data_IF_403983605806
#
_entry.id   IF_403983605806
#
_cell.length_a   1.000
_cell.length_b   1.000
_cell.length_c   1.000
_cell.angle_alpha   90.00
_cell.angle_beta   90.00
_cell.angle_gamma   90.00
#
_symmetry.space_group_name_H-M   'P 1'
#
loop_
_entity.id
_entity.type
_entity.pdbx_description
1 polymer ?
#
# COMPACT_ATOMS: atom_id res chain seq x y z
N UNK A 1 2.89 1.75 -51.73
CA UNK A 1 4.35 2.65 -51.66
C UNK A 1 4.82 3.00 -50.51
N UNK A 2 3.41 2.94 -49.94
CA UNK A 2 3.15 4.29 -48.39
C UNK A 2 3.91 3.34 -47.13
N UNK A 3 3.73 2.46 -47.41
CA UNK A 3 3.58 1.28 -46.22
C UNK A 3 5.33 0.84 -45.78
N UNK A 4 6.09 2.00 -46.52
CA UNK A 4 7.52 1.28 -45.85
C UNK A 4 8.12 2.71 -44.96
N UNK A 5 7.28 4.29 -45.62
CA UNK A 5 7.74 4.94 -44.68
C UNK A 5 6.56 4.74 -43.41
N UNK A 6 5.38 4.12 -43.30
CA UNK A 6 4.48 3.98 -41.87
C UNK A 6 5.49 3.48 -41.25
N UNK A 7 5.79 2.34 -41.64
CA UNK A 7 6.80 1.57 -40.80
C UNK A 7 8.07 1.94 -40.22
N UNK A 8 8.52 2.92 -41.05
CA UNK A 8 9.86 3.82 -40.28
C UNK A 8 9.29 4.76 -39.33
N UNK A 9 8.22 5.23 -39.66
CA UNK A 9 7.94 6.27 -38.29
C UNK A 9 7.33 5.66 -37.28
N UNK A 10 6.33 4.39 -37.38
CA UNK A 10 6.45 3.56 -36.11
C UNK A 10 7.48 3.28 -35.49
N UNK A 11 8.70 2.81 -36.42
CA UNK A 11 10.25 2.28 -35.47
C UNK A 11 10.22 3.46 -34.71
N UNK A 12 10.58 4.85 -35.25
CA UNK A 12 10.87 6.11 -34.47
C UNK A 12 9.78 6.20 -33.28
N UNK A 13 9.17 6.16 -33.91
CA UNK A 13 7.75 6.36 -32.32
C UNK A 13 7.96 5.88 -31.06
N UNK A 14 8.56 4.48 -31.37
CA UNK A 14 8.91 3.55 -30.53
C UNK A 14 9.95 3.94 -29.57
N UNK A 15 10.96 4.16 -30.84
CA UNK A 15 12.64 4.58 -29.82
C UNK A 15 12.66 5.67 -29.42
N UNK A 16 11.59 6.82 -29.49
CA UNK A 16 11.45 7.99 -28.83
C UNK A 16 10.70 7.71 -27.41
N UNK A 17 9.65 6.80 -27.36
CA UNK A 17 9.17 6.40 -25.90
C UNK A 17 9.96 5.18 -25.20
N UNK A 18 10.90 4.40 -25.90
CA UNK A 18 11.69 3.85 -25.03
C UNK A 18 13.09 4.94 -24.32
N UNK A 19 13.35 5.88 -25.30
CA UNK A 19 14.62 7.04 -24.49
C UNK A 19 13.53 7.51 -23.91
N UNK A 20 12.46 8.29 -23.68
CA UNK A 20 12.03 9.29 -22.48
C UNK A 20 11.66 8.28 -21.40
N UNK A 21 11.30 6.59 -21.57
CA UNK A 21 11.65 6.39 -20.64
C UNK A 21 12.80 5.86 -20.07
N UNK A 22 14.02 5.50 -19.92
CA UNK A 22 15.13 5.42 -19.65
C UNK A 22 15.79 6.46 -19.20
N UNK A 23 15.26 7.83 -19.53
CA UNK A 23 15.91 9.26 -18.66
C UNK A 23 14.97 9.56 -17.70
N UNK A 24 13.98 8.57 -17.64
CA UNK A 24 12.81 8.86 -16.27
C UNK A 24 13.35 8.13 -15.29
N UNK A 25 13.34 6.74 -15.91
CA UNK A 25 14.07 5.71 -15.03
C UNK A 25 15.27 6.19 -13.88
N UNK A 26 16.44 7.22 -14.82
CA UNK A 26 17.66 8.15 -14.25
C UNK A 26 17.37 8.72 -13.36
N UNK A 27 16.22 10.07 -13.59
CA UNK A 27 16.21 10.79 -13.00
C UNK A 27 15.21 10.23 -11.63
N UNK A 28 14.36 9.36 -11.95
CA UNK A 28 13.61 8.53 -10.48
C UNK A 28 14.62 8.00 -9.91
N UNK A 29 15.31 7.74 -9.97
CA UNK A 29 16.69 6.81 -9.64
C UNK A 29 17.59 8.31 -9.14
N UNK A 30 17.85 8.81 -9.25
CA UNK A 30 18.10 9.85 -8.70
C UNK A 30 17.63 10.88 -7.52
N UNK A 31 15.85 10.65 -8.06
CA UNK A 31 15.20 11.55 -7.18
C UNK A 31 15.26 10.73 -5.99
N UNK A 32 14.87 9.09 -5.84
CA UNK A 32 14.96 8.81 -4.61
C UNK A 32 16.21 8.16 -3.77
N UNK A 33 17.16 8.56 -4.67
CA UNK A 33 18.96 8.54 -3.72
C UNK A 33 18.54 10.00 -2.55
N UNK A 34 18.12 11.16 -3.60
CA UNK A 34 18.16 12.44 -2.88
C UNK A 34 16.45 12.38 -1.69
N UNK A 35 16.52 11.11 -1.63
CA UNK A 35 15.11 11.05 -0.58
C UNK A 35 13.70 11.97 -1.36
N UNK A 36 13.41 12.57 -2.04
CA UNK A 36 12.56 13.55 -2.52
C UNK A 36 11.16 12.74 -3.04
N UNK A 37 11.40 11.06 -3.33
CA UNK A 37 10.47 10.59 -3.46
C UNK A 37 10.04 10.03 -2.21
N UNK A 38 8.89 10.86 -1.65
CA UNK A 38 8.12 10.21 -0.08
C UNK A 38 6.66 9.22 -1.05
N UNK A 39 6.62 7.93 -0.41
CA UNK A 39 5.61 7.71 -0.66
C UNK A 39 4.53 8.31 -0.28
N UNK A 40 3.36 7.97 -0.34
CA UNK A 40 1.85 8.64 -0.32
C UNK A 40 1.62 9.11 1.37
N UNK A 41 1.71 10.61 1.57
CA UNK A 41 1.78 10.47 3.33
C UNK A 41 0.54 9.70 4.13
N UNK A 42 0.92 8.75 4.79
CA UNK A 42 -0.25 8.24 5.50
C UNK A 42 -0.76 9.28 5.91
N UNK A 43 -2.49 9.49 5.69
CA UNK A 43 -3.28 10.48 6.29
C UNK A 43 -3.37 10.43 7.71
N UNK A 44 -3.34 9.08 8.54
CA UNK A 44 -3.02 9.45 9.70
C UNK A 44 -1.63 8.56 10.18
N UNK A 45 -1.65 9.36 11.49
CA UNK A 45 -0.21 8.63 11.99
C UNK A 45 -0.47 7.40 13.42
N UNK A 46 0.71 6.11 13.33
CA UNK A 46 0.53 5.93 13.53
C UNK A 46 -0.12 5.37 14.73
N UNK A 47 0.10 6.65 15.84
CA UNK A 47 -0.80 6.25 16.97
C UNK A 47 -2.07 6.48 16.50
N UNK A 48 -2.66 7.57 15.78
CA UNK A 48 -4.12 7.62 15.05
C UNK A 48 -4.73 6.36 14.87
N UNK A 49 -3.97 5.59 14.36
CA UNK A 49 -4.43 4.37 13.74
C UNK A 49 -4.90 3.76 14.73
N UNK A 50 -3.94 3.53 16.03
CA UNK A 50 -3.59 2.84 17.01
C UNK A 50 -5.47 3.13 17.59
N UNK A 51 -5.47 4.68 18.14
CA UNK A 51 -6.71 4.90 18.97
C UNK A 51 -8.07 4.56 17.91
N UNK A 52 -7.65 4.93 16.50
CA UNK A 52 -9.21 4.68 15.54
C UNK A 52 -9.36 3.08 15.52
N UNK A 53 -8.34 2.26 15.82
CA UNK A 53 -8.69 0.56 15.64
C UNK A 53 -9.70 0.60 17.16
N UNK A 54 -8.98 0.79 18.43
CA UNK A 54 -9.62 1.06 19.69
C UNK A 54 -11.09 1.17 19.71
N UNK A 55 -11.18 2.16 19.49
CA UNK A 55 -12.42 3.04 18.81
C UNK A 55 -13.68 1.99 18.24
N UNK A 56 -13.26 1.34 17.03
CA UNK A 56 -13.68 0.83 16.60
C UNK A 56 -13.86 -0.72 17.02
N UNK A 57 -13.01 -0.98 18.05
CA UNK A 57 -13.11 -2.43 18.54
C UNK A 57 -14.39 -1.92 19.97
N UNK A 58 -14.39 -0.96 20.17
CA UNK A 58 -15.21 -0.05 21.26
C UNK A 58 -16.46 0.05 20.81
N UNK A 59 -17.06 -0.41 19.35
CA UNK A 59 -18.70 -0.32 18.74
C UNK A 59 -18.91 0.96 18.42
N UNK A 60 -17.94 1.80 18.59
CA UNK A 60 -18.70 3.35 17.88
C UNK A 60 -18.84 3.49 16.08
N UNK A 61 -19.58 4.23 16.27
CA UNK A 61 -20.29 4.37 14.59
C UNK A 61 -19.18 4.44 13.74
N UNK A 62 -18.54 4.06 12.74
CA UNK A 62 -17.50 4.07 11.96
C UNK A 62 -17.64 5.35 10.74
N UNK A 63 -18.76 5.58 10.59
CA UNK A 63 -19.27 7.24 9.95
C UNK A 63 -19.11 8.38 11.20
N UNK A 64 -19.11 8.27 12.16
CA UNK A 64 -18.85 9.26 13.19
C UNK A 64 -17.22 9.51 13.42
N UNK A 65 -16.06 8.36 13.65
CA UNK A 65 -15.35 8.05 13.55
C UNK A 65 -14.77 8.82 12.56
N UNK A 66 -15.03 8.54 10.94
CA UNK A 66 -14.52 9.30 9.93
C UNK A 66 -14.73 10.40 9.90
N UNK A 67 -15.29 11.01 10.92
CA UNK A 67 -15.58 12.74 10.94
C UNK A 67 -14.89 12.95 11.51
N UNK A 68 -14.20 12.53 12.86
CA UNK A 68 -13.90 12.64 14.11
C UNK A 68 -12.46 12.99 13.56
N UNK A 69 -11.86 12.01 13.06
CA UNK A 69 -10.30 11.89 12.34
C UNK A 69 -10.09 12.64 10.92
N UNK A 70 -11.35 13.23 10.14
CA UNK A 70 -11.04 13.77 9.22
C UNK A 70 -10.83 13.20 8.17
N UNK A 71 -11.29 12.12 7.74
CA UNK A 71 -10.36 10.87 6.82
C UNK A 71 -11.96 10.20 6.48
N UNK A 72 -11.84 9.83 4.83
CA UNK A 72 -12.76 8.99 3.92
C UNK A 72 -13.72 7.78 4.29
N UNK A 73 -14.56 7.65 4.45
CA UNK A 73 -15.04 5.87 4.32
C UNK A 73 -13.86 5.18 4.42
N UNK A 74 -13.46 4.90 3.01
CA UNK A 74 -12.81 4.32 2.06
C UNK A 74 -11.34 4.27 3.02
N UNK A 75 -10.76 5.55 3.29
CA UNK A 75 -9.44 5.60 4.03
C UNK A 75 -9.83 4.59 5.60
N UNK A 76 -10.57 4.90 6.10
CA UNK A 76 -11.12 4.06 7.09
C UNK A 76 -11.01 2.33 6.96
N UNK A 77 -12.00 2.21 6.06
CA UNK A 77 -12.11 0.98 5.40
C UNK A 77 -10.36 0.11 4.90
N UNK A 78 -9.62 0.79 4.42
CA UNK A 78 -8.56 0.53 4.31
C UNK A 78 -7.01 0.78 5.15
N UNK A 79 -7.79 1.09 6.54
CA UNK A 79 -6.99 1.12 7.83
C UNK A 79 -7.25 -0.16 8.21
N UNK A 80 -8.65 -0.42 8.54
CA UNK A 80 -9.28 -1.45 9.02
C UNK A 80 -8.71 -3.15 8.11
N UNK A 81 -8.54 -2.77 7.22
CA UNK A 81 -8.92 -4.33 6.25
C UNK A 81 -7.09 -4.46 6.23
N UNK A 82 -5.75 -3.24 6.77
CA UNK A 82 -4.82 -3.29 6.85
C UNK A 82 -4.15 -4.32 7.96
N UNK A 83 -4.90 -5.08 9.26
CA UNK A 83 -4.82 -6.01 10.36
C UNK A 83 -5.07 -7.29 9.94
N UNK A 84 -5.18 -7.48 8.58
CA UNK A 84 -4.88 -8.89 8.16
C UNK A 84 -4.62 -9.33 6.97
N UNK A 85 -4.05 -8.54 5.88
CA UNK A 85 -3.36 -8.48 4.91
C UNK A 85 -1.48 -7.55 5.52
N UNK A 86 -0.50 -9.34 5.57
CA UNK A 86 0.54 -8.44 5.13
C UNK A 86 1.07 -7.36 3.99
N UNK A 87 1.61 -6.62 3.87
CA UNK A 87 1.47 -5.46 3.27
C UNK A 87 1.79 -6.44 1.75
N UNK A 88 0.80 -5.94 1.00
CA UNK A 88 1.01 -6.68 -1.10
C UNK A 88 2.33 -6.36 -1.44
N UNK A 89 3.29 -4.93 -0.67
CA UNK A 89 4.47 -4.58 -1.26
C UNK A 89 5.05 -4.24 -0.75
N UNK A 90 5.49 -5.67 -0.17
CA UNK A 90 7.04 -5.43 0.65
C UNK A 90 7.20 -7.24 0.92
N UNK A 91 7.90 -8.03 -0.35
CA UNK A 91 7.94 -8.84 -0.29
C UNK A 91 9.49 -8.74 -0.82
N UNK A 92 11.06 -8.18 -0.93
CA UNK A 92 12.12 -8.85 -1.49
C UNK A 92 12.05 -10.60 -1.45
N UNK A 93 12.07 -11.32 -2.88
CA UNK A 93 11.99 -12.52 -3.09
C UNK A 93 12.76 -13.38 -2.78
N UNK A 94 13.77 -12.97 -1.45
CA UNK A 94 14.60 -13.79 -0.67
C UNK A 94 14.61 -14.29 0.36
N UNK A 95 13.24 -14.01 0.82
CA UNK A 95 12.65 -14.61 2.45
C UNK A 95 12.39 -15.88 2.52
N UNK A 96 11.44 -16.37 1.18
CA UNK A 96 10.76 -17.79 0.81
C UNK A 96 11.68 -19.34 1.15
N UNK A 97 12.62 -18.84 1.94
CA UNK A 97 13.50 -20.31 2.35
C UNK A 97 13.57 -20.07 4.15
N UNK A 98 12.53 -20.91 4.60
CA UNK A 98 12.87 -21.64 5.70
C UNK A 98 13.32 -20.35 7.06
N UNK A 99 11.71 -19.99 7.55
CA UNK A 99 12.06 -20.36 8.92
C UNK A 99 10.26 -20.67 9.19
N UNK A 100 10.18 -22.13 9.30
CA UNK A 100 9.03 -22.54 10.26
C UNK A 100 8.86 -22.16 11.51
N UNK A 101 8.64 -21.15 11.77
CA UNK A 101 8.07 -20.92 13.37
C UNK A 101 6.90 -20.64 13.89
N UNK A 102 5.84 -21.01 13.49
CA UNK A 102 4.25 -20.84 14.54
C UNK A 102 4.31 -22.02 15.59
N UNK A 103 4.43 -22.19 16.79
CA UNK A 103 3.58 -22.45 18.05
C UNK A 103 3.40 -21.76 18.87
N UNK A 104 2.20 -21.37 18.81
CA UNK A 104 1.88 -20.33 20.06
C UNK A 104 0.17 -20.33 19.99
N UNK A 105 -0.21 -21.63 20.33
CA UNK A 105 -1.31 -21.54 21.11
C UNK A 105 -1.29 -20.89 22.39
N UNK A 106 -2.28 -20.09 22.81
CA UNK A 106 -2.99 -19.81 24.37
C UNK A 106 -3.32 -18.56 23.93
N UNK A 107 -4.85 -18.44 23.90
CA UNK A 107 -5.79 -17.81 24.33
C UNK A 107 -7.13 -18.41 24.95
N UNK A 108 -6.84 -19.30 26.04
CA UNK A 108 -8.14 -19.20 26.77
C UNK A 108 -8.49 -18.13 27.63
N UNK A 109 -10.02 -17.94 28.06
CA UNK A 109 -10.92 -17.15 28.91
C UNK A 109 -10.85 -15.56 27.97
N UNK A 110 -12.45 -15.01 27.77
CA UNK A 110 -13.31 -15.05 28.85
C UNK A 110 -14.37 -14.76 28.60
N UNK A 111 -15.51 -15.41 29.04
CA UNK A 111 -16.94 -15.40 29.18
C UNK A 111 -18.16 -14.66 27.82
N UNK A 112 -18.72 -15.81 26.96
CA UNK A 112 -19.78 -15.83 26.67
C UNK A 112 -20.80 -16.13 27.44
N UNK A 113 -21.62 -14.87 27.93
CA UNK A 113 -23.30 -15.35 28.32
C UNK A 113 -23.85 -14.32 27.60
N UNK A 114 -24.75 -15.22 26.53
CA UNK A 114 -25.99 -14.07 26.59
C UNK A 114 -27.95 -15.36 26.83
N UNK A 115 -28.63 -14.99 27.96
CA UNK A 115 -29.51 -15.76 27.83
C UNK A 115 -30.39 -15.01 26.43
#
# INVERSE_FOLDING_TARGET
>A
MTKLLLSVRGAFAKYARTLITERQREGLAMAKQRGAYCDHKLALNDVQVTDLRRRVSAGKQKAALARTFGISRETLYQYLKREGELPRRALPARWLRGVIAIPCLVVTCHHRRRH
#
